data_IF_457888574983
#
_entry.id   IF_457888574983
#
_cell.length_a   1.000
_cell.length_b   1.000
_cell.length_c   1.000
_cell.angle_alpha   90.00
_cell.angle_beta   90.00
_cell.angle_gamma   90.00
#
_symmetry.space_group_name_H-M   'P 1'
#
loop_
_entity.id
_entity.type
_entity.pdbx_description
1 polymer ?
#
# COMPACT_ATOMS: atom_id res chain seq x y z
N UNK A 1 95.58 3.49 46.87
CA UNK A 1 94.37 4.18 46.44
C UNK A 1 93.96 4.65 45.70
N UNK A 2 95.22 5.29 44.42
CA UNK A 2 94.85 5.23 42.80
C UNK A 2 94.26 3.84 42.13
N UNK A 3 95.30 2.77 42.14
CA UNK A 3 94.87 1.81 41.73
C UNK A 3 93.36 1.19 42.20
N UNK A 4 93.26 0.88 43.53
CA UNK A 4 91.53 0.24 43.85
C UNK A 4 90.31 1.59 42.91
N UNK A 5 90.51 2.64 43.08
CA UNK A 5 89.67 3.19 42.13
C UNK A 5 89.64 3.20 40.29
N UNK A 6 90.99 2.54 39.98
CA UNK A 6 90.69 2.53 38.91
C UNK A 6 90.20 1.04 38.49
N UNK A 7 90.30 -0.08 39.30
CA UNK A 7 89.85 -1.33 39.36
C UNK A 7 88.04 -1.25 39.39
N UNK A 8 87.80 -0.25 40.13
CA UNK A 8 86.45 -0.02 40.44
C UNK A 8 86.13 0.56 39.24
N UNK A 9 86.35 1.88 38.58
CA UNK A 9 86.37 2.21 37.31
C UNK A 9 86.08 1.19 36.15
N UNK A 10 86.42 0.54 35.60
CA UNK A 10 86.78 -0.31 35.13
C UNK A 10 85.61 -1.82 35.38
N UNK A 11 85.34 -1.95 36.72
CA UNK A 11 84.16 -2.51 36.67
C UNK A 11 82.82 -2.30 36.04
N UNK A 12 83.04 -0.79 37.04
CA UNK A 12 81.33 -0.25 36.17
C UNK A 12 81.93 0.57 35.17
N UNK A 13 82.69 0.57 33.78
CA UNK A 13 82.58 0.35 32.38
C UNK A 13 82.14 -0.63 31.90
N UNK A 14 82.28 -1.56 32.28
CA UNK A 14 82.16 -3.16 32.17
C UNK A 14 80.35 -3.64 32.43
N UNK A 15 79.98 -3.14 33.61
CA UNK A 15 78.61 -3.03 33.92
C UNK A 15 77.61 -2.11 33.29
N UNK A 16 78.56 -1.28 32.56
CA UNK A 16 77.72 -0.05 31.95
C UNK A 16 77.54 -0.47 30.52
N UNK A 17 78.62 -1.24 29.98
CA UNK A 17 78.26 -1.72 28.89
C UNK A 17 76.70 -2.93 28.88
N UNK A 18 77.20 -3.72 29.62
CA UNK A 18 76.50 -4.73 29.69
C UNK A 18 74.78 -3.92 29.75
N UNK A 19 74.88 -3.11 30.72
CA UNK A 19 73.40 -2.26 30.39
C UNK A 19 72.93 -1.79 29.41
N UNK A 20 73.87 -0.75 28.81
CA UNK A 20 73.84 -0.85 27.11
C UNK A 20 73.23 -1.59 26.44
N UNK A 21 73.78 -2.60 26.11
CA UNK A 21 73.18 -4.19 25.34
C UNK A 21 72.04 -4.25 25.78
N UNK A 22 71.60 -4.37 27.11
CA UNK A 22 70.25 -4.90 27.57
C UNK A 22 69.26 -4.11 27.22
N UNK A 23 69.51 -2.55 27.34
CA UNK A 23 68.25 -1.43 27.10
C UNK A 23 68.40 -1.64 25.34
N UNK A 24 69.29 -1.72 24.60
CA UNK A 24 69.22 -2.24 23.10
C UNK A 24 68.20 -2.92 22.99
N UNK A 25 68.23 -4.14 23.23
CA UNK A 25 67.37 -5.70 23.21
C UNK A 25 66.37 -5.47 23.68
N UNK A 26 66.32 -4.40 24.67
CA UNK A 26 64.62 -4.53 25.28
C UNK A 26 64.00 -3.55 24.03
N UNK A 27 64.66 -2.16 23.56
CA UNK A 27 63.93 -1.23 22.81
C UNK A 27 63.84 -1.66 21.65
N UNK A 28 64.52 -3.52 20.70
CA UNK A 28 64.17 -3.93 19.92
C UNK A 28 62.99 -4.45 19.96
N UNK A 29 63.11 -5.16 20.94
CA UNK A 29 61.77 -5.97 21.50
C UNK A 29 60.75 -5.30 21.62
N UNK A 30 60.29 -4.18 22.31
CA UNK A 30 59.16 -3.08 22.54
C UNK A 30 58.84 -2.63 21.17
N UNK A 31 59.40 -2.90 19.85
CA UNK A 31 59.81 -1.91 18.72
C UNK A 31 58.90 -3.51 17.74
N UNK A 32 59.23 -4.51 18.06
CA UNK A 32 58.81 -5.42 17.01
C UNK A 32 57.48 -5.98 18.06
N UNK A 33 57.34 -5.73 18.81
CA UNK A 33 55.80 -5.76 19.82
C UNK A 33 54.71 -4.50 19.37
N UNK A 34 55.34 -3.41 18.91
CA UNK A 34 54.45 -2.12 18.27
C UNK A 34 54.00 -2.52 17.08
N UNK A 35 55.26 -3.30 16.24
CA UNK A 35 54.72 -3.55 14.86
C UNK A 35 53.77 -4.72 14.83
N UNK A 36 53.92 -5.45 15.53
CA UNK A 36 52.69 -7.05 15.52
C UNK A 36 51.49 -6.37 16.13
N UNK A 37 51.64 -5.30 16.71
CA UNK A 37 50.29 -4.98 17.27
C UNK A 37 50.04 -4.37 16.41
N UNK A 38 50.51 -3.39 15.35
CA UNK A 38 49.97 -2.32 14.13
C UNK A 38 49.59 -3.60 13.65
N UNK A 39 50.29 -4.48 13.22
CA UNK A 39 49.67 -5.52 11.95
C UNK A 39 48.32 -6.32 13.09
N UNK A 40 48.38 -6.52 13.63
CA UNK A 40 47.02 -7.37 14.16
C UNK A 40 45.73 -6.30 13.88
N UNK A 41 45.95 -5.30 14.33
CA UNK A 41 44.69 -3.97 14.69
C UNK A 41 44.46 -3.61 13.09
N UNK A 42 45.77 -3.85 12.45
CA UNK A 42 45.07 -3.09 10.91
C UNK A 42 44.88 -4.33 9.82
N UNK A 43 44.88 -5.74 10.42
CA UNK A 43 44.58 -6.64 9.76
C UNK A 43 43.01 -6.67 10.26
N UNK A 44 42.83 -6.79 11.92
CA UNK A 44 41.79 -6.33 12.58
C UNK A 44 40.34 -5.63 11.76
N UNK A 45 40.61 -4.53 11.64
CA UNK A 45 40.53 -3.25 11.00
C UNK A 45 39.85 -3.35 9.49
N UNK A 46 40.74 -4.38 9.11
CA UNK A 46 40.87 -4.41 7.36
C UNK A 46 39.55 -5.29 7.01
N UNK A 47 39.64 -6.40 7.67
CA UNK A 47 38.82 -7.31 8.02
C UNK A 47 37.44 -7.30 8.36
N UNK A 48 37.31 -6.64 9.35
CA UNK A 48 35.75 -5.41 9.93
C UNK A 48 35.16 -4.77 8.49
N UNK A 49 36.04 -4.15 8.08
CA UNK A 49 35.60 -3.46 7.08
C UNK A 49 35.31 -3.78 5.44
N UNK A 50 35.94 -5.05 5.67
CA UNK A 50 35.40 -5.87 4.15
C UNK A 50 34.38 -6.78 4.54
N UNK A 51 34.19 -6.93 5.70
CA UNK A 51 32.65 -7.69 6.26
C UNK A 51 31.90 -6.78 5.65
N UNK A 52 31.38 -5.78 6.34
CA UNK A 52 30.50 -4.37 6.23
C UNK A 52 30.63 -4.06 4.91
N UNK A 53 31.98 -3.74 4.03
CA UNK A 53 31.25 -3.82 2.48
C UNK A 53 30.24 -4.54 1.67
N UNK A 54 31.12 -5.85 1.58
CA UNK A 54 30.19 -6.60 1.55
C UNK A 54 28.66 -7.21 1.87
N UNK A 55 28.51 -7.18 3.15
CA UNK A 55 27.22 -6.61 3.41
C UNK A 55 26.02 -5.50 3.04
N UNK A 56 26.70 -4.52 3.27
CA UNK A 56 26.04 -3.07 2.21
C UNK A 56 26.21 -3.22 0.66
N UNK A 57 27.38 -4.04 0.08
CA UNK A 57 26.80 -4.17 -1.23
C UNK A 57 25.75 -5.40 -1.40
N UNK A 58 25.55 -6.47 -0.50
CA UNK A 58 24.86 -6.85 -0.53
C UNK A 58 23.29 -6.51 -0.47
N UNK A 59 22.71 -6.33 0.69
CA UNK A 59 21.78 -5.49 0.72
C UNK A 59 21.66 -4.00 -0.37
N UNK A 60 22.38 -3.56 -0.95
CA UNK A 60 22.19 -2.51 -2.19
C UNK A 60 21.76 -3.48 -3.50
N UNK A 61 22.27 -4.22 -3.57
CA UNK A 61 21.92 -5.61 -4.80
C UNK A 61 20.45 -5.77 -4.48
N UNK A 62 19.77 -6.39 -3.09
CA UNK A 62 18.95 -6.88 -2.74
C UNK A 62 17.77 -5.79 -3.01
N UNK A 63 18.12 -4.34 -2.46
CA UNK A 63 17.18 -3.12 -2.66
C UNK A 63 17.14 -2.65 -4.51
N UNK A 64 17.96 -2.92 -4.92
CA UNK A 64 17.71 -2.54 -6.74
C UNK A 64 16.68 -3.52 -7.12
N UNK A 65 16.98 -5.15 -6.70
CA UNK A 65 16.08 -5.73 -7.12
C UNK A 65 14.90 -6.04 -6.84
N UNK A 66 14.46 -5.98 -5.82
CA UNK A 66 13.14 -5.52 -5.13
C UNK A 66 12.48 -3.82 -5.98
N UNK A 67 13.25 -2.74 -6.19
CA UNK A 67 13.18 -1.76 -6.76
C UNK A 67 12.58 -2.25 -8.36
N UNK A 68 13.12 -2.98 -9.38
CA UNK A 68 12.88 -2.99 -10.64
C UNK A 68 11.60 -4.21 -10.36
N UNK A 69 11.58 -5.57 -9.47
CA UNK A 69 10.36 -5.61 -9.35
C UNK A 69 9.17 -5.02 -9.11
N UNK A 70 9.39 -4.41 -8.60
CA UNK A 70 7.98 -3.34 -8.06
C UNK A 70 7.87 -2.21 -9.19
N UNK A 71 8.87 -2.36 -10.20
CA UNK A 71 8.54 -1.21 -11.30
C UNK A 71 8.12 -1.57 -12.83
N UNK A 72 8.13 -3.45 -12.57
CA UNK A 72 7.78 -4.28 -13.28
C UNK A 72 6.29 -4.50 -13.07
N UNK A 73 6.35 -4.75 -11.63
CA UNK A 73 4.19 -4.65 -10.98
C UNK A 73 3.49 -3.52 -11.13
N UNK A 74 4.09 -2.18 -11.08
CA UNK A 74 3.39 -0.93 -11.46
C UNK A 74 2.95 -1.12 -12.93
N UNK A 75 4.27 -1.35 -13.88
CA UNK A 75 3.77 -1.29 -15.25
C UNK A 75 3.00 -2.01 -15.66
N UNK A 76 3.16 -3.33 -14.87
CA UNK A 76 1.52 -4.57 -15.36
C UNK A 76 0.24 -3.98 -15.37
N UNK A 77 0.39 -3.45 -13.52
CA UNK A 77 -1.05 -2.76 -13.60
C UNK A 77 -1.35 -1.99 -14.10
N UNK A 78 -0.77 -0.77 -14.84
CA UNK A 78 -0.85 0.48 -15.45
C UNK A 78 -1.20 -0.63 -16.91
N UNK A 79 -0.97 -1.01 -17.81
CA UNK A 79 -1.33 -1.86 -18.26
C UNK A 79 -2.74 -2.86 -18.53
N UNK A 80 -3.15 -3.39 -17.29
CA UNK A 80 -4.40 -3.66 -16.60
C UNK A 80 -5.46 -2.74 -16.40
N UNK A 81 -4.73 -1.89 -15.78
CA UNK A 81 -5.70 -0.50 -15.73
C UNK A 81 -6.35 -0.01 -16.97
N UNK A 82 -5.12 0.38 -17.98
CA UNK A 82 -5.85 0.70 -19.77
C UNK A 82 -7.05 -0.20 -19.96
N UNK A 83 -6.05 -1.47 -20.21
CA UNK A 83 -7.15 -2.54 -20.80
C UNK A 83 -8.41 -2.69 -19.75
N UNK A 84 -8.59 -2.31 -18.77
CA UNK A 84 -9.65 -2.35 -18.06
C UNK A 84 -10.94 -1.10 -18.57
N UNK A 85 -9.77 -0.16 -18.66
CA UNK A 85 -10.66 1.18 -18.78
C UNK A 85 -10.75 1.36 -20.24
N UNK A 86 -10.16 1.06 -21.23
CA UNK A 86 -10.33 0.86 -22.56
C UNK A 86 -11.99 -0.14 -22.42
N UNK A 87 -12.00 -1.46 -22.18
CA UNK A 87 -13.00 -2.35 -22.29
C UNK A 87 -14.31 -1.59 -21.68
N UNK A 88 -14.41 -0.74 -20.57
CA UNK A 88 -15.06 -0.36 -20.08
C UNK A 88 -16.01 0.95 -20.91
N UNK A 89 -15.34 1.78 -21.89
CA UNK A 89 -15.45 2.62 -22.95
C UNK A 89 -16.11 2.44 -23.81
N UNK A 90 -15.87 1.12 -24.52
CA UNK A 90 -16.51 0.51 -25.20
C UNK A 90 -17.51 -0.13 -25.03
N UNK A 91 -17.74 -0.62 -23.93
CA UNK A 91 -19.65 -1.16 -23.49
C UNK A 91 -20.52 -0.27 -22.92
N UNK A 92 -19.53 1.19 -22.56
CA UNK A 92 -20.32 2.30 -22.32
C UNK A 92 -20.99 2.90 -23.41
N UNK A 93 -20.13 2.89 -24.89
CA UNK A 93 -20.24 2.66 -26.08
C UNK A 93 -21.53 2.30 -27.06
N UNK A 94 -21.29 0.89 -26.72
CA UNK A 94 -22.07 0.05 -26.44
C UNK A 94 -23.60 0.24 -25.94
N UNK A 95 -23.48 0.79 -25.07
CA UNK A 95 -24.87 1.01 -23.79
C UNK A 95 -25.61 2.42 -24.45
N UNK A 96 -24.87 3.34 -24.97
CA UNK A 96 -25.60 4.29 -25.69
C UNK A 96 -26.28 4.66 -26.89
N UNK A 97 -26.13 3.22 -27.32
CA UNK A 97 -26.74 3.00 -28.80
C UNK A 97 -28.83 2.55 -28.42
N UNK A 98 -28.92 2.02 -27.56
CA UNK A 98 -30.01 2.08 -27.08
C UNK A 98 -31.10 3.27 -26.73
N UNK A 99 -32.88 3.48 -27.32
CA UNK A 99 -33.74 4.71 -26.70
C UNK A 99 -33.77 4.72 -25.25
N UNK A 100 -33.12 5.66 -24.50
CA UNK A 100 -33.52 5.92 -23.42
C UNK A 100 -34.57 6.26 -22.99
N UNK A 101 -35.26 5.38 -22.17
CA UNK A 101 -36.60 5.39 -21.64
C UNK A 101 -36.29 5.65 -20.16
N UNK A 102 -36.82 6.71 -19.20
CA UNK A 102 -36.50 6.78 -17.96
C UNK A 102 -35.25 7.22 -17.12
N UNK A 103 -34.66 8.23 -17.21
CA UNK A 103 -33.91 9.01 -16.70
C UNK A 103 -34.16 8.29 -15.05
N UNK A 104 -33.06 8.43 -14.07
CA UNK A 104 -32.61 8.90 -12.43
C UNK A 104 -31.88 7.12 -12.18
N UNK A 105 -31.18 6.63 -12.81
CA UNK A 105 -29.96 5.41 -12.30
C UNK A 105 -28.83 6.11 -12.39
N UNK A 106 -27.70 5.90 -11.49
CA UNK A 106 -26.18 6.01 -11.21
C UNK A 106 -26.31 4.34 -11.87
N UNK A 107 -24.56 4.51 -12.37
CA UNK A 107 -24.45 3.31 -13.66
C UNK A 107 -24.25 2.03 -12.74
N UNK A 108 -23.70 1.81 -11.61
CA UNK A 108 -23.31 0.50 -11.03
C UNK A 108 -24.89 0.08 -10.37
N UNK A 109 -25.75 0.88 -10.18
CA UNK A 109 -27.52 0.67 -9.95
C UNK A 109 -27.83 0.64 -11.59
N UNK A 110 -27.75 1.10 -12.82
CA UNK A 110 -28.09 0.29 -13.86
C UNK A 110 -27.68 -1.20 -14.26
N UNK A 111 -26.34 -1.67 -13.67
CA UNK A 111 -26.14 -2.83 -14.37
C UNK A 111 -26.64 -3.68 -12.91
N UNK A 112 -26.77 -3.89 -11.91
CA UNK A 112 -27.35 -4.76 -10.60
C UNK A 112 -28.67 -4.27 -11.42
N UNK A 113 -29.55 -3.49 -11.60
CA UNK A 113 -31.05 -3.85 -12.71
C UNK A 113 -31.71 -4.53 -13.55
N UNK A 114 -30.23 -4.38 -14.56
CA UNK A 114 -29.98 -5.20 -15.88
C UNK A 114 -30.34 -6.40 -15.47
N UNK A 115 -29.26 -6.66 -14.66
CA UNK A 115 -28.99 -8.24 -14.18
C UNK A 115 -30.32 -8.80 -13.29
N UNK A 116 -30.68 -8.43 -12.68
CA UNK A 116 -31.95 -8.97 -11.53
C UNK A 116 -33.14 -8.85 -12.78
N UNK A 117 -33.32 -7.62 -13.41
CA UNK A 117 -34.25 -7.87 -14.74
C UNK A 117 -33.98 -9.50 -15.27
N UNK A 118 -32.99 -9.26 -16.70
CA UNK A 118 -32.29 -11.08 -16.55
C UNK A 118 -32.77 -12.09 -16.06
N UNK A 119 -32.63 -12.09 -15.05
CA UNK A 119 -32.61 -13.21 -13.92
C UNK A 119 -34.16 -13.20 -13.92
N UNK A 120 -34.94 -12.87 -13.61
CA UNK A 120 -36.31 -13.00 -13.21
C UNK A 120 -36.77 -13.35 -14.55
N UNK A 121 -36.65 -12.72 -16.18
CA UNK A 121 -37.04 -13.01 -17.13
C UNK A 121 -36.36 -14.59 -17.35
N UNK A 122 -35.13 -15.09 -17.18
CA UNK A 122 -35.01 -16.53 -17.62
C UNK A 122 -35.45 -16.91 -16.95
N UNK A 123 -35.92 -17.21 -15.37
CA UNK A 123 -36.60 -18.14 -14.36
C UNK A 123 -38.11 -17.85 -14.80
N UNK A 124 -38.64 -16.97 -15.45
CA UNK A 124 -40.11 -16.68 -15.56
C UNK A 124 -41.22 -16.29 -14.18
N UNK A 125 -40.14 -15.74 -14.04
CA UNK A 125 -40.34 -14.74 -12.28
C UNK A 125 -41.25 -12.94 -12.67
N UNK A 126 -42.52 -13.90 -12.98
CA UNK A 126 -43.19 -12.09 -13.21
C UNK A 126 -44.19 -11.52 -12.27
N UNK A 127 -44.81 -12.40 -11.31
CA UNK A 127 -45.37 -11.82 -9.86
C UNK A 127 -44.25 -11.09 -8.96
N UNK A 128 -44.56 -9.76 -8.76
CA UNK A 128 -43.92 -9.09 -7.79
C UNK A 128 -43.45 -9.50 -6.62
N UNK A 129 -44.49 -10.36 -5.63
CA UNK A 129 -44.11 -10.95 -4.54
C UNK A 129 -43.51 -11.73 -4.78
N UNK A 130 -43.12 -12.79 -5.98
CA UNK A 130 -42.58 -13.84 -6.08
C UNK A 130 -40.93 -12.89 -6.64
N UNK A 131 -41.08 -11.68 -7.22
CA UNK A 131 -39.66 -10.77 -7.47
C UNK A 131 -38.96 -10.54 -6.42
N UNK A 132 -39.70 -9.64 -5.12
CA UNK A 132 -39.15 -9.51 -3.89
C UNK A 132 -38.84 -10.50 -2.89
N UNK A 133 -39.70 -12.28 -2.64
CA UNK A 133 -39.34 -13.16 -2.15
C UNK A 133 -38.01 -12.85 -2.49
N UNK A 134 -37.51 -13.56 -4.07
CA UNK A 134 -36.66 -13.96 -4.22
C UNK A 134 -35.72 -13.20 -4.46
N UNK A 135 -35.50 -12.41 -4.15
CA UNK A 135 -34.54 -11.07 -4.07
C UNK A 135 -34.13 -11.01 -2.77
N UNK A 136 -34.93 -11.46 -2.02
CA UNK A 136 -34.84 -11.14 -0.70
C UNK A 136 -33.56 -12.17 0.06
N UNK A 137 -33.37 -13.62 -0.81
CA UNK A 137 -32.96 -14.43 -0.70
C UNK A 137 -31.31 -14.62 -0.66
N UNK A 138 -31.08 -12.88 -1.56
CA UNK A 138 -29.64 -12.94 -2.06
C UNK A 138 -29.22 -11.80 -1.00
N UNK A 139 -29.90 -11.27 -0.42
CA UNK A 139 -29.48 -10.28 1.13
C UNK A 139 -28.69 -10.89 1.89
N UNK A 140 -27.74 -10.53 2.35
CA UNK A 140 -26.48 -10.77 3.41
C UNK A 140 -26.59 -10.02 4.11
N UNK A 141 -26.21 -10.27 5.37
CA UNK A 141 -25.36 -9.31 6.88
C UNK A 141 -26.53 -7.90 7.16
N UNK A 142 -26.14 -7.30 6.90
CA UNK A 142 -27.26 -5.69 7.27
C UNK A 142 -27.91 -5.64 6.63
N UNK A 143 -28.13 -5.92 5.49
CA UNK A 143 -29.29 -6.08 4.55
C UNK A 143 -30.52 -7.25 4.61
N UNK A 144 -29.93 -7.77 5.07
CA UNK A 144 -30.97 -9.25 5.61
C UNK A 144 -31.30 -8.59 7.08
N UNK A 145 -30.68 -8.19 7.91
CA UNK A 145 -31.18 -8.15 8.86
C UNK A 145 -32.00 -6.49 8.99
N UNK A 146 -31.54 -5.38 8.02
CA UNK A 146 -32.96 -4.58 7.73
C UNK A 146 -33.98 -4.83 7.47
N UNK A 147 -34.11 -6.10 6.28
CA UNK A 147 -34.82 -6.58 6.01
C UNK A 147 -35.63 -7.26 6.49
N UNK A 148 -35.37 -8.15 7.26
CA UNK A 148 -36.53 -8.79 8.85
C UNK A 148 -37.04 -7.75 9.63
N UNK A 149 -36.47 -6.60 9.87
CA UNK A 149 -36.77 -6.09 10.54
C UNK A 149 -37.92 -4.88 9.54
N UNK A 150 -37.61 -4.66 8.71
CA UNK A 150 -38.61 -3.87 7.89
C UNK A 150 -40.01 -4.81 7.44
N UNK A 151 -40.36 -6.07 7.48
CA UNK A 151 -40.97 -7.03 7.47
C UNK A 151 -41.75 -7.45 8.43
N UNK A 152 -41.43 -6.92 9.67
CA UNK A 152 -41.97 -7.31 11.08
C UNK A 152 -42.72 -6.23 11.35
N UNK A 153 -42.30 -4.64 10.86
CA UNK A 153 -42.98 -3.56 11.44
C UNK A 153 -44.29 -3.64 10.62
N UNK A 154 -45.06 -3.76 11.51
CA UNK A 154 -46.27 -3.82 10.80
C UNK A 154 -46.91 -2.18 10.46
N UNK A 155 -45.97 -0.74 11.06
CA UNK A 155 -46.49 0.35 10.73
C UNK A 155 -45.41 0.54 9.42
N UNK A 156 -45.04 0.52 8.61
CA UNK A 156 -44.45 0.10 7.38
C UNK A 156 -45.36 -0.36 6.17
N UNK A 157 -46.13 -0.88 6.60
CA UNK A 157 -47.34 -1.15 5.22
C UNK A 157 -46.40 -2.46 4.96
N UNK A 158 -47.40 -3.57 3.86
CA UNK A 158 -46.55 -4.27 3.48
C UNK A 158 -45.99 -3.55 1.86
N UNK A 159 -44.71 -4.39 1.62
CA UNK A 159 -44.06 -3.89 0.30
C UNK A 159 -44.96 -4.90 -1.10
N UNK A 160 -45.91 -4.18 -1.44
CA UNK A 160 -47.03 -4.86 -2.85
C UNK A 160 -46.54 -5.15 -4.04
N UNK A 161 -44.73 -4.48 -4.01
CA UNK A 161 -44.54 -4.28 -5.14
C UNK A 161 -43.06 -4.32 -5.21
N UNK A 162 -42.54 -4.50 -6.90
CA UNK A 162 -41.14 -4.92 -6.71
C UNK A 162 -40.25 -3.60 -6.64
N UNK A 163 -40.89 -2.71 -7.35
CA UNK A 163 -40.35 -1.07 -7.45
C UNK A 163 -40.33 -0.59 -6.12
N UNK A 164 -41.81 -0.69 -5.28
CA UNK A 164 -41.83 -0.36 -3.60
C UNK A 164 -40.33 -1.06 -3.03
N UNK A 165 -40.10 -2.57 -2.65
CA UNK A 165 -38.85 -2.69 -3.17
C UNK A 165 -37.61 -2.27 -3.01
N UNK A 166 -37.37 -1.96 -4.43
CA UNK A 166 -36.33 -1.56 -4.83
C UNK A 166 -36.03 -0.02 -4.57
N UNK A 167 -36.98 0.97 -4.42
CA UNK A 167 -37.16 2.28 -3.43
C UNK A 167 -36.64 2.53 -2.55
N UNK A 168 -36.71 1.55 -1.53
CA UNK A 168 -36.62 1.60 -0.02
C UNK A 168 -35.28 0.51 0.23
N UNK A 169 -35.00 -0.35 -0.65
CA UNK A 169 -33.68 -1.24 -0.34
C UNK A 169 -32.52 -0.08 -0.64
N UNK A 170 -32.63 0.83 -1.74
CA UNK A 170 -32.08 1.80 -2.18
C UNK A 170 -31.84 3.06 -1.24
N UNK A 171 -32.91 3.38 -0.56
CA UNK A 171 -32.97 4.86 0.53
C UNK A 171 -32.03 4.13 1.57
N UNK A 172 -31.91 2.96 1.76
CA UNK A 172 -31.60 2.26 3.27
C UNK A 172 -30.01 2.24 2.72
N UNK A 173 -29.43 1.63 1.57
CA UNK A 173 -28.02 1.28 1.19
C UNK A 173 -27.29 1.84 0.03
N UNK A 174 -28.06 2.78 -0.33
CA UNK A 174 -27.68 3.71 -1.46
C UNK A 174 -27.96 5.35 -0.80
N UNK A 175 -27.12 6.01 -0.25
CA UNK A 175 -27.59 7.49 -0.21
C UNK A 175 -27.45 8.14 -1.49
N UNK A 176 -28.53 8.49 -2.39
CA UNK A 176 -28.74 9.10 -3.32
C UNK A 176 -27.83 10.83 -2.67
N UNK A 177 -26.65 10.59 -3.53
CA UNK A 177 -26.31 11.85 -3.42
C UNK A 177 -26.90 12.64 -4.57
N UNK A 178 -27.14 13.97 -4.16
CA UNK A 178 -27.55 14.37 -5.47
C UNK A 178 -26.29 14.96 -6.11
N UNK A 179 -26.30 15.25 -7.81
CA UNK A 179 -25.37 15.87 -8.23
C UNK A 179 -24.07 16.71 -7.47
N UNK A 180 -24.71 17.29 -7.14
CA UNK A 180 -24.07 18.67 -6.26
C UNK A 180 -23.44 17.98 -5.33
N UNK A 181 -24.09 17.36 -4.01
CA UNK A 181 -23.88 17.04 -3.29
C UNK A 181 -22.57 15.83 -3.82
N UNK A 182 -22.27 14.64 -4.73
CA UNK A 182 -21.65 14.18 -4.63
C UNK A 182 -20.17 14.80 -5.61
N UNK A 183 -20.32 16.12 -6.23
CA UNK A 183 -19.60 17.32 -6.61
C UNK A 183 -18.61 17.67 -5.13
N UNK A 184 -19.99 18.27 -4.40
CA UNK A 184 -18.53 18.71 -2.99
C UNK A 184 -18.16 17.93 -2.22
N UNK A 185 -18.63 16.41 -1.93
CA UNK A 185 -17.63 15.38 -1.80
C UNK A 185 -16.39 15.05 -2.22
N UNK A 186 -16.34 15.56 -4.01
CA UNK A 186 -15.57 14.77 -4.56
C UNK A 186 -13.93 15.95 -4.01
N UNK A 187 -14.41 17.20 -4.29
CA UNK A 187 -14.02 18.40 -4.16
C UNK A 187 -13.01 18.59 -2.56
N UNK A 188 -13.54 17.55 -2.06
CA UNK A 188 -13.19 17.82 0.18
C UNK A 188 -13.05 16.11 0.29
N UNK A 189 -12.72 15.29 -0.84
CA UNK A 189 -12.48 13.67 -0.39
C UNK A 189 -10.82 13.48 0.32
N UNK A 190 -10.63 12.96 1.66
CA UNK A 190 -9.31 12.29 1.87
C UNK A 190 -9.65 11.22 2.33
N UNK A 191 -8.24 11.08 2.27
CA UNK A 191 -7.78 9.66 2.32
C UNK A 191 -8.00 9.32 4.30
N UNK A 192 -9.28 8.65 4.98
CA UNK A 192 -8.80 8.48 6.18
C UNK A 192 -8.89 7.53 6.62
N UNK A 193 -8.46 6.24 5.58
CA UNK A 193 -8.03 4.73 6.20
C UNK A 193 -7.37 4.61 5.14
N UNK A 194 -7.59 3.21 4.85
CA UNK A 194 -6.11 2.51 3.60
C UNK A 194 -7.00 3.07 2.07
N UNK A 195 -5.49 2.68 1.53
CA UNK A 195 -5.37 3.68 -0.44
C UNK A 195 -6.68 2.64 -0.74
N UNK A 196 -6.65 1.78 -0.37
CA UNK A 196 -7.93 0.53 -0.98
C UNK A 196 -9.65 1.42 -0.76
N UNK A 197 -9.48 1.83 0.28
CA UNK A 197 -11.23 2.23 0.82
C UNK A 197 -11.16 3.63 0.07
N UNK A 198 -9.99 4.83 0.00
CA UNK A 198 -10.16 5.88 -0.16
C UNK A 198 -10.21 6.10 -2.02
N UNK A 199 -9.54 5.00 -2.99
CA UNK A 199 -9.76 4.75 -3.93
C UNK A 199 -11.27 4.22 -4.69
N UNK A 200 -12.04 3.17 -3.81
CA UNK A 200 -13.14 2.81 -3.63
C UNK A 200 -14.08 3.97 -3.61
N UNK A 201 -14.07 4.81 -2.59
CA UNK A 201 -14.82 5.84 -2.11
C UNK A 201 -14.73 7.04 -3.03
N UNK A 202 -13.47 7.19 -3.66
CA UNK A 202 -13.15 8.33 -5.20
C UNK A 202 -13.90 7.98 -6.27
N UNK A 203 -14.19 6.82 -6.45
CA UNK A 203 -14.99 5.97 -7.72
C UNK A 203 -16.24 5.83 -7.63
N UNK A 204 -16.71 5.70 -6.54
CA UNK A 204 -18.15 5.56 -5.75
C UNK A 204 -18.68 7.17 -6.31
N UNK A 205 -17.98 8.41 -5.96
CA UNK A 205 -18.39 9.54 -6.33
C UNK A 205 -18.20 9.80 -7.29
N UNK A 206 -17.21 9.83 -8.40
CA UNK A 206 -17.17 9.54 -9.64
C UNK A 206 -18.04 9.38 -10.50
N UNK A 207 -18.61 8.30 -10.12
CA UNK A 207 -20.01 7.55 -10.93
C UNK A 207 -21.20 8.45 -10.56
N UNK A 208 -21.34 8.62 -9.74
CA UNK A 208 -22.57 10.14 -9.22
C UNK A 208 -22.38 11.36 -9.96
N UNK A 209 -21.40 11.67 -10.30
CA UNK A 209 -21.65 12.91 -11.03
C UNK A 209 -20.76 12.72 -12.69
N UNK A 210 -21.56 13.23 -13.31
CA UNK A 210 -21.97 12.81 -14.71
C UNK A 210 -21.29 13.54 -15.72
N UNK A 211 -20.26 14.97 -15.17
CA UNK A 211 -19.51 15.63 -16.08
C UNK A 211 -18.16 16.33 -15.57
N UNK A 212 -17.71 14.72 -14.68
CA UNK A 212 -16.49 15.46 -13.96
C UNK A 212 -15.24 14.75 -14.98
N UNK A 213 -14.18 16.25 -15.46
CA UNK A 213 -13.40 16.14 -16.49
C UNK A 213 -12.15 15.57 -15.93
N UNK A 214 -11.52 14.85 -16.19
CA UNK A 214 -10.33 13.72 -15.91
C UNK A 214 -9.48 14.87 -15.50
N UNK A 215 -9.18 16.37 -15.72
CA UNK A 215 -8.24 17.26 -15.02
C UNK A 215 -8.33 17.12 -13.71
N UNK A 216 -10.18 17.63 -13.40
CA UNK A 216 -10.36 17.72 -11.75
C UNK A 216 -10.83 16.48 -11.19
N UNK A 217 -11.28 14.96 -11.58
CA UNK A 217 -10.90 14.39 -10.87
C UNK A 217 -8.91 14.03 -10.57
N UNK A 218 -8.44 14.03 -11.20
CA UNK A 218 -6.80 13.74 -10.92
C UNK A 218 -6.35 14.85 -9.81
N UNK A 219 -7.14 16.18 -10.00
CA UNK A 219 -6.11 17.19 -9.09
C UNK A 219 -7.24 16.66 -7.38
N UNK A 220 -8.52 16.54 -7.58
CA UNK A 220 -9.09 16.29 -6.24
C UNK A 220 -8.70 14.61 -5.61
N UNK A 221 -8.36 13.54 -6.35
CA UNK A 221 -7.04 12.44 -6.42
C UNK A 221 -5.74 12.45 -5.53
N UNK A 222 -5.37 13.72 -5.92
CA UNK A 222 -3.91 13.86 -5.43
C UNK A 222 -3.95 14.73 -4.14
N UNK A 223 -4.67 15.72 -3.94
CA UNK A 223 -4.88 16.46 -2.91
C UNK A 223 -5.78 15.44 -1.58
N UNK A 224 -6.80 14.99 -1.94
CA UNK A 224 -6.90 13.66 -0.75
C UNK A 224 -6.26 12.97 -0.77
N UNK A 225 -5.34 12.46 -1.28
CA UNK A 225 -3.90 11.34 -0.74
C UNK A 225 -3.16 11.86 0.97
N UNK A 226 -3.25 11.20 1.98
CA UNK A 226 -1.94 11.30 2.58
C UNK A 226 -0.72 11.52 2.33
N UNK A 227 -0.23 12.16 3.14
CA UNK A 227 1.44 11.84 2.76
C UNK A 227 2.18 11.21 2.96
#
# INVERSE_FOLDING_TARGET
>A
MLSAVEVRVGKLEESMEDVKESDNAREESVEDMKEQFRDFVTTCLTSQRDNVQELLNSQRKKLTERNNALEAMVKALKEETMATTLALSTRIEELEGWPCVEQRWGKECQVQHSVTKNYFRAKGIVDDASKVQTASLFLTDIALSWWRGRTIDKRQGEIGTWQEFQCELKGQFYPEFTEEEARAMLQGIMQRGTVGEYVRKFKQLMLQVSDVTKREAMLAFKEGLKP
#
